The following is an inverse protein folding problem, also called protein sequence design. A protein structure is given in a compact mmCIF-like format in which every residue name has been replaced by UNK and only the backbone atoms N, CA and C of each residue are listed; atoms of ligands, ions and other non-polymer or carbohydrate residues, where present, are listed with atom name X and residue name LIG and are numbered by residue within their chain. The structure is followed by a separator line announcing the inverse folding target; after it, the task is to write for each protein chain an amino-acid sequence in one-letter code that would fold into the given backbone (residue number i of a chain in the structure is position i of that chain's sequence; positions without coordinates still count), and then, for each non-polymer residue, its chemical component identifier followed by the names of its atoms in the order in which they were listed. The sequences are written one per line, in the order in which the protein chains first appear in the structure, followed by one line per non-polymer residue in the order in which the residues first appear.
data_IF_326262900236
#
_entry.id   IF_326262900236
#
_cell.length_a   1.000
_cell.length_b   1.000
_cell.length_c   1.000
_cell.angle_alpha   90.00
_cell.angle_beta   90.00
_cell.angle_gamma   90.00
#
_symmetry.space_group_name_H-M   'P 1'
#
loop_
_entity.id
_entity.type
_entity.pdbx_description
1 polymer ?
#
# COMPACT_ATOMS: atom_id res chain seq x y z
N UNK A 1 15.17 -2.14 33.12
CA UNK A 1 17.00 -2.21 33.14
C UNK A 1 17.38 -2.62 31.83
N UNK A 2 18.46 -2.72 31.23
CA UNK A 2 19.17 -3.42 30.63
C UNK A 2 20.46 -4.54 30.75
N UNK A 3 20.24 -5.19 30.22
CA UNK A 3 20.80 -7.08 30.67
C UNK A 3 22.05 -7.00 30.03
N UNK A 4 22.57 -6.86 29.04
CA UNK A 4 23.49 -7.02 28.09
C UNK A 4 24.14 -5.38 27.17
N UNK A 5 25.62 -5.10 27.26
CA UNK A 5 26.23 -4.55 26.55
C UNK A 5 27.27 -4.68 25.83
N UNK A 6 27.60 -4.59 25.02
CA UNK A 6 28.42 -4.95 24.16
C UNK A 6 29.52 -3.81 23.89
N UNK A 7 29.97 -4.32 23.67
CA UNK A 7 32.13 -3.20 23.34
C UNK A 7 32.63 -3.50 22.58
N UNK A 8 32.33 -2.11 21.63
CA UNK A 8 33.04 -2.17 20.66
C UNK A 8 35.07 -1.22 20.49
N UNK A 9 35.30 -1.00 19.50
CA UNK A 9 37.02 -0.31 19.36
C UNK A 9 36.64 0.97 20.27
N UNK A 10 35.49 1.61 20.10
CA UNK A 10 35.32 3.10 20.88
C UNK A 10 34.62 3.45 21.24
N UNK A 11 33.24 2.61 21.07
CA UNK A 11 32.15 2.42 21.40
C UNK A 11 31.29 1.57 22.07
N UNK A 12 29.63 1.54 23.23
CA UNK A 12 29.30 0.75 23.82
C UNK A 12 27.96 0.64 22.97
N UNK A 13 27.20 -0.62 22.80
CA UNK A 13 25.62 -0.71 22.63
C UNK A 13 24.96 -1.81 23.49
N UNK A 14 23.98 -1.27 24.05
CA UNK A 14 23.27 -1.89 24.51
C UNK A 14 22.29 -3.36 23.73
N UNK A 15 21.68 -4.36 24.53
CA UNK A 15 20.81 -4.88 23.65
C UNK A 15 19.24 -4.38 22.89
N UNK A 16 18.73 -3.24 24.28
CA UNK A 16 17.61 -2.38 23.68
C UNK A 16 17.97 -2.05 21.80
N UNK A 17 19.03 -1.21 21.64
CA UNK A 17 19.35 -0.46 21.01
C UNK A 17 20.18 -1.47 19.54
N UNK A 18 20.59 -2.77 20.20
CA UNK A 18 20.29 -3.58 18.94
C UNK A 18 19.47 -3.59 18.52
N UNK A 19 18.05 -4.51 19.10
CA UNK A 19 17.16 -4.90 18.36
C UNK A 19 16.13 -3.91 17.83
N UNK A 20 16.64 -2.58 18.23
CA UNK A 20 15.98 -1.42 17.46
C UNK A 20 16.84 -0.68 16.12
N UNK A 21 17.76 -0.93 16.26
CA UNK A 21 19.02 -0.93 14.94
C UNK A 21 18.33 -1.79 13.99
N UNK A 22 18.16 -2.97 14.65
CA UNK A 22 17.74 -4.60 13.73
C UNK A 22 16.59 -4.08 13.14
N UNK A 23 15.36 -3.99 13.74
CA UNK A 23 13.85 -3.06 13.22
C UNK A 23 14.23 -2.33 12.42
N UNK A 24 14.92 -1.05 12.75
CA UNK A 24 15.18 -0.34 11.15
C UNK A 24 15.44 -0.43 9.89
N UNK A 25 16.87 -1.78 10.30
CA UNK A 25 17.55 -2.78 8.97
C UNK A 25 16.36 -3.05 8.59
N UNK A 26 15.64 -3.99 9.19
CA UNK A 26 14.39 -4.71 8.70
C UNK A 26 13.68 -4.32 7.81
N UNK A 27 13.16 -3.06 8.59
CA UNK A 27 12.14 -1.80 8.03
C UNK A 27 12.63 -1.24 6.61
N UNK A 28 14.05 -0.69 6.97
CA UNK A 28 14.47 -0.44 5.72
C UNK A 28 14.71 -1.77 4.22
N UNK A 29 15.18 -2.54 4.57
CA UNK A 29 15.18 -3.68 3.54
C UNK A 29 14.19 -4.18 3.15
N UNK A 30 13.01 -4.40 3.99
CA UNK A 30 11.50 -4.28 3.57
C UNK A 30 11.04 -3.30 2.48
N UNK A 31 11.77 -2.12 2.79
CA UNK A 31 11.79 -0.59 1.94
C UNK A 31 11.75 -0.83 0.86
N UNK A 32 12.78 -1.65 0.04
CA UNK A 32 13.81 -2.37 -1.15
C UNK A 32 13.22 -3.56 -1.87
N UNK A 33 11.77 -3.92 -1.30
CA UNK A 33 10.87 -5.05 -1.50
C UNK A 33 9.74 -4.95 -0.62
N UNK A 34 9.28 -4.31 -0.67
CA UNK A 34 7.43 -4.16 -0.43
C UNK A 34 7.02 -4.75 -1.94
N UNK A 35 7.04 -5.66 -2.36
CA UNK A 35 6.50 -6.65 -2.88
C UNK A 35 5.36 -7.00 -1.61
N UNK A 36 4.32 -5.16 -1.64
CA UNK A 36 2.84 -5.87 -1.53
C UNK A 36 2.56 -7.34 -2.06
N UNK A 37 2.10 -7.99 -0.68
CA UNK A 37 2.46 -9.65 -1.55
C UNK A 37 1.47 -10.07 -2.67
N UNK A 38 1.76 -10.17 -3.94
CA UNK A 38 0.89 -10.64 -4.96
C UNK A 38 -0.05 -10.88 -4.87
N UNK A 39 -0.63 -12.14 -3.79
CA UNK A 39 -2.19 -12.00 -2.75
C UNK A 39 -2.73 -11.14 -2.44
N UNK A 40 -2.25 -9.82 -2.80
CA UNK A 40 -2.95 -8.35 -3.12
C UNK A 40 -4.12 -8.91 -4.14
N UNK A 41 -4.39 -10.03 -4.19
CA UNK A 41 -5.23 -10.05 -5.65
C UNK A 41 -6.01 -8.80 -6.16
N UNK A 42 -5.40 -8.66 -7.56
CA UNK A 42 -6.33 -7.36 -7.83
C UNK A 42 -7.40 -7.33 -8.47
N UNK A 43 -8.42 -7.16 -7.72
CA UNK A 43 -9.60 -7.67 -8.14
C UNK A 43 -10.06 -7.19 -9.44
N UNK A 44 -10.47 -6.91 -10.29
CA UNK A 44 -11.57 -6.87 -11.81
C UNK A 44 -12.04 -5.33 -11.26
N UNK A 45 -12.39 -4.65 -12.01
CA UNK A 45 -13.29 -3.69 -11.68
C UNK A 45 -14.69 -4.00 -11.67
N UNK A 46 -15.12 -5.03 -12.73
CA UNK A 46 -16.07 -5.50 -12.42
C UNK A 46 -16.47 -6.21 -10.88
N UNK A 47 -15.38 -6.68 -10.54
CA UNK A 47 -15.74 -7.70 -8.79
C UNK A 47 -15.90 -6.35 -8.00
N UNK A 48 -15.26 -5.42 -8.11
CA UNK A 48 -14.96 -3.98 -7.39
C UNK A 48 -16.56 -4.03 -7.51
N UNK A 49 -17.29 -3.28 -8.60
CA UNK A 49 -18.77 -3.29 -8.38
C UNK A 49 -19.76 -3.39 -7.83
N UNK A 50 -19.24 -5.19 -8.07
CA UNK A 50 -20.56 -5.91 -7.48
C UNK A 50 -20.28 -6.21 -6.34
N UNK A 51 -19.05 -5.75 -5.87
CA UNK A 51 -18.84 -5.50 -4.19
C UNK A 51 -19.87 -4.31 -3.98
N UNK A 52 -19.56 -3.33 -4.32
CA UNK A 52 -20.27 -2.37 -4.39
C UNK A 52 -22.11 -2.09 -4.44
N UNK A 53 -22.34 -2.83 -5.04
CA UNK A 53 -23.53 -3.49 -5.99
C UNK A 53 -24.21 -4.09 -3.92
N UNK A 54 -23.88 -4.33 -3.71
CA UNK A 54 -24.22 -5.25 -2.32
C UNK A 54 -24.77 -4.16 -0.94
N UNK A 55 -24.19 -2.46 -1.39
CA UNK A 55 -24.48 -1.41 -0.17
C UNK A 55 -24.74 -0.52 -0.51
N UNK A 56 -24.47 -0.05 -2.10
CA UNK A 56 -25.14 0.99 -2.45
C UNK A 56 -25.73 0.68 -3.94
N UNK A 57 -26.98 1.25 -3.70
CA UNK A 57 -28.10 1.12 -4.63
C UNK A 57 -28.16 1.77 -5.55
N UNK A 58 -28.23 1.62 -7.12
CA UNK A 58 -28.24 2.86 -8.14
C UNK A 58 -26.49 3.64 -8.36
N UNK A 59 -26.75 4.50 -8.60
CA UNK A 59 -25.40 5.53 -8.84
C UNK A 59 -24.06 4.49 -9.66
N UNK A 60 -24.91 3.87 -11.03
CA UNK A 60 -23.70 2.90 -12.34
C UNK A 60 -22.66 4.04 -12.11
N UNK A 61 -22.87 4.99 -12.58
CA UNK A 61 -21.83 5.57 -13.31
C UNK A 61 -20.81 5.78 -12.25
N UNK A 62 -20.96 6.26 -11.31
CA UNK A 62 -19.85 6.31 -9.90
C UNK A 62 -19.35 5.46 -9.30
N UNK A 63 -20.11 4.50 -9.25
CA UNK A 63 -19.30 2.52 -8.97
C UNK A 63 -18.26 2.10 -9.73
N UNK A 64 -18.58 2.35 -11.22
CA UNK A 64 -17.60 2.22 -12.43
C UNK A 64 -16.49 2.91 -12.59
N UNK A 65 -16.68 4.12 -12.19
CA UNK A 65 -15.72 5.44 -12.10
C UNK A 65 -14.74 5.13 -11.00
N UNK A 66 -15.57 4.63 -9.42
CA UNK A 66 -14.67 4.12 -8.89
C UNK A 66 -13.86 3.00 -8.48
N UNK A 67 -14.44 1.62 -8.79
CA UNK A 67 -13.73 0.42 -9.20
C UNK A 67 -12.79 0.69 -10.34
N UNK A 68 -12.63 1.39 -11.32
CA UNK A 68 -11.21 1.34 -11.97
C UNK A 68 -10.65 2.55 -11.88
N UNK A 69 -11.03 3.51 -10.89
CA UNK A 69 -9.73 4.24 -9.90
C UNK A 69 -8.67 3.44 -9.01
N UNK A 70 -9.76 2.81 -8.08
CA UNK A 70 -9.15 1.77 -7.17
C UNK A 70 -8.37 0.86 -7.85
N UNK A 71 -8.70 0.16 -9.01
CA UNK A 71 -7.69 -1.02 -9.74
C UNK A 71 -6.88 -0.28 -10.17
N UNK A 72 -6.54 0.98 -10.87
CA UNK A 72 -5.56 1.48 -11.71
C UNK A 72 -4.55 2.17 -10.44
N UNK A 73 -5.59 2.62 -8.96
CA UNK A 73 -4.37 2.99 -7.73
C UNK A 73 -3.58 1.69 -7.61
N UNK A 74 -3.85 0.42 -7.03
CA UNK A 74 -3.70 -0.76 -6.84
C UNK A 74 -2.60 -1.46 -7.75
N UNK A 75 -3.20 -1.10 -9.14
CA UNK A 75 -2.12 -1.88 -10.46
C UNK A 75 -0.59 -0.48 -10.12
N UNK A 76 -0.45 0.89 -9.99
CA UNK A 76 0.23 1.63 -9.98
C UNK A 76 1.39 1.50 -8.26
N UNK A 77 0.43 0.52 -7.73
CA UNK A 77 1.42 0.64 -6.20
C UNK A 77 1.96 -0.97 -6.12
N UNK A 78 1.39 -1.64 -6.91
CA UNK A 78 2.27 -3.09 -7.75
C UNK A 78 3.66 -3.18 -8.77
N UNK A 79 3.24 -2.11 -9.01
CA UNK A 79 4.30 -2.24 -10.57
C UNK A 79 5.68 -1.14 -9.65
N UNK A 80 6.77 -2.81 -10.62
CA UNK A 80 7.78 -2.35 -10.16
C UNK A 80 8.24 -1.03 -10.82
N UNK A 81 9.60 -0.75 -10.18
CA UNK A 81 9.84 0.57 -10.80
C UNK A 81 11.04 -0.07 -11.90
N UNK A 82 10.37 -0.17 -13.40
CA UNK A 82 11.52 -0.47 -14.39
C UNK A 82 11.31 0.86 -15.81
N UNK A 83 12.88 1.28 -15.89
CA UNK A 83 12.70 2.44 -16.91
C UNK A 83 12.22 2.81 -18.02
N UNK A 84 11.37 1.28 -18.60
CA UNK A 84 10.80 1.38 -19.63
C UNK A 84 9.44 1.21 -19.32
N UNK A 85 8.84 0.89 -18.19
CA UNK A 85 7.82 0.91 -17.49
C UNK A 85 6.41 2.20 -17.93
N UNK A 86 5.37 1.50 -18.33
CA UNK A 86 4.49 2.81 -18.69
C UNK A 86 4.14 3.04 -17.38
N UNK A 87 3.90 4.38 -17.29
CA UNK A 87 3.70 4.99 -15.79
C UNK A 87 2.32 5.33 -15.82
N UNK A 88 1.46 5.31 -15.01
CA UNK A 88 0.31 5.29 -14.54
C UNK A 88 -0.08 6.67 -13.41
N UNK A 89 -0.68 7.28 -13.94
CA UNK A 89 -1.23 8.18 -14.03
C UNK A 89 -2.11 8.52 -12.62
N UNK A 90 -2.14 9.37 -11.83
CA UNK A 90 -3.12 9.29 -10.39
C UNK A 90 -4.42 9.43 -10.84
N UNK A 91 -5.43 9.13 -10.44
CA UNK A 91 -6.61 8.73 -10.13
C UNK A 91 -7.55 9.64 -9.36
N UNK A 92 -7.40 10.73 -9.18
CA UNK A 92 -7.64 11.63 -8.48
C UNK A 92 -9.85 11.65 -8.47
N UNK A 93 -10.65 11.46 -7.49
CA UNK A 93 -12.60 11.42 -7.81
C UNK A 93 -12.48 12.68 -7.17
N UNK A 94 -13.26 13.20 -7.70
CA UNK A 94 -14.66 14.08 -7.48
C UNK A 94 -15.35 14.02 -7.57
N UNK A 95 -16.34 13.76 -6.45
CA UNK A 95 -18.58 13.09 -5.66
C UNK A 95 -19.02 14.29 -5.61
N UNK A 96 -20.05 14.38 -6.57
CA UNK A 96 -21.06 15.44 -6.09
C UNK A 96 -22.20 14.33 -6.58
N UNK A 97 -23.08 14.94 -5.80
CA UNK A 97 -24.25 14.54 -5.72
C UNK A 97 -25.39 15.40 -4.64
N UNK A 98 -26.74 15.09 -4.58
CA UNK A 98 -27.87 15.43 -3.98
C UNK A 98 -27.45 14.96 -2.57
N UNK A 99 -28.16 15.78 -1.77
CA UNK A 99 -28.41 15.13 -0.19
C UNK A 99 -29.08 13.56 0.28
N UNK A 100 -28.11 12.46 0.53
CA UNK A 100 -28.82 11.22 0.31
C UNK A 100 -28.71 10.60 -0.36
N UNK A 101 -28.14 10.88 -1.95
CA UNK A 101 -27.79 9.51 -2.73
C UNK A 101 -26.87 8.61 -2.67
#
# INVERSE_FOLDING_TARGET
ETNLLIAGLGAHICDRCIEQAHGIVVEESNHQGQELTSDLMLKKPKEIKSFLDTYVIGQDQTKKVMAVAVYNHYKRLLQSPAEDAIEIQKSNIILVGETGT
#
